data_IF_780597850530
#
_entry.id   IF_780597850530
#
_cell.length_a   1.000
_cell.length_b   1.000
_cell.length_c   1.000
_cell.angle_alpha   90.00
_cell.angle_beta   90.00
_cell.angle_gamma   90.00
#
_symmetry.space_group_name_H-M   'P 1'
#
loop_
_entity.id
_entity.type
_entity.pdbx_description
1 polymer ?
#
# COMPACT_ATOMS: atom_id res chain seq x y z
N UNK A 1 1.86 -0.71 29.34
CA UNK A 1 2.60 -0.10 27.90
C UNK A 1 1.79 -0.48 26.93
N UNK A 2 1.93 0.49 25.75
CA UNK A 2 0.91 0.56 24.96
C UNK A 2 0.95 -0.93 24.04
N UNK A 3 -0.06 -1.90 23.51
CA UNK A 3 0.19 -3.46 23.15
C UNK A 3 0.56 -2.35 21.66
N UNK A 4 1.51 -3.74 20.66
CA UNK A 4 2.46 -3.71 19.45
C UNK A 4 1.09 -3.43 18.75
N UNK A 5 -0.48 -4.04 18.68
CA UNK A 5 -1.57 -3.90 18.02
C UNK A 5 -1.82 -2.64 18.25
N UNK A 6 -1.68 -1.60 18.86
CA UNK A 6 -2.52 -0.45 19.49
C UNK A 6 -1.35 0.74 18.77
N UNK A 7 0.22 -0.09 18.42
CA UNK A 7 0.93 1.47 18.16
C UNK A 7 1.17 0.97 16.33
N UNK A 8 0.80 -0.15 16.32
CA UNK A 8 0.54 -0.55 14.44
C UNK A 8 -0.73 0.58 14.18
N UNK A 9 -1.75 0.06 14.85
CA UNK A 9 -3.20 0.83 14.14
C UNK A 9 -2.56 2.48 14.40
N UNK A 10 -2.61 3.23 15.22
CA UNK A 10 -2.14 4.35 15.62
C UNK A 10 -0.97 4.89 14.33
N UNK A 11 -0.24 4.12 14.39
CA UNK A 11 1.26 4.51 12.87
C UNK A 11 0.18 4.35 11.53
N UNK A 12 -0.79 3.55 11.27
CA UNK A 12 -1.45 3.39 9.85
C UNK A 12 -2.46 4.52 9.95
N UNK A 13 -3.15 5.32 10.82
CA UNK A 13 -3.89 5.63 10.96
C UNK A 13 -3.41 7.28 10.98
N UNK A 14 -2.02 7.35 11.33
CA UNK A 14 -0.92 8.80 10.98
C UNK A 14 -1.02 8.33 9.74
N UNK A 15 -0.46 7.78 9.53
CA UNK A 15 0.44 7.98 8.24
C UNK A 15 -1.22 7.88 6.96
N UNK A 16 -2.06 6.99 6.79
CA UNK A 16 -3.45 7.47 6.08
C UNK A 16 -3.63 9.16 6.10
N UNK A 17 -3.66 9.79 7.43
CA UNK A 17 -4.56 11.32 7.48
C UNK A 17 -3.05 11.59 6.58
N UNK A 18 -1.87 11.89 6.97
CA UNK A 18 -0.84 12.84 6.89
C UNK A 18 -0.35 12.64 5.16
N UNK A 19 -0.08 11.11 4.57
CA UNK A 19 0.63 11.09 4.10
C UNK A 19 -0.32 9.72 2.23
N UNK A 20 -1.35 10.08 2.66
CA UNK A 20 -2.54 9.21 1.73
C UNK A 20 -2.29 9.57 0.29
N UNK A 21 -2.54 11.21 0.30
CA UNK A 21 -2.90 11.91 -0.79
C UNK A 21 -1.12 12.17 -1.76
N UNK A 22 -0.59 11.97 -1.39
CA UNK A 22 1.19 11.94 -1.88
C UNK A 22 1.97 10.67 -1.77
N UNK A 23 1.05 9.52 -1.31
CA UNK A 23 0.97 8.20 -2.22
C UNK A 23 0.36 8.18 -3.26
N UNK A 24 -0.74 8.07 -3.19
CA UNK A 24 -1.78 8.39 -4.64
C UNK A 24 -1.32 8.69 -5.53
N UNK A 25 -0.84 10.42 -5.51
CA UNK A 25 -0.27 10.92 -6.99
C UNK A 25 1.43 10.13 -7.21
N UNK A 26 1.64 9.62 -6.73
CA UNK A 26 3.19 8.93 -6.73
C UNK A 26 2.69 7.76 -7.22
N UNK A 27 1.54 7.01 -7.05
CA UNK A 27 1.28 5.49 -7.26
C UNK A 27 0.45 5.95 -9.20
N UNK A 28 -0.43 7.33 -9.23
CA UNK A 28 -1.12 7.93 -10.37
C UNK A 28 0.42 7.86 -11.27
N UNK A 29 1.14 8.66 -10.84
CA UNK A 29 2.42 8.91 -12.06
C UNK A 29 3.03 7.56 -12.52
N UNK A 30 3.04 6.87 -11.45
CA UNK A 30 3.73 5.18 -11.46
C UNK A 30 3.11 4.32 -12.42
N UNK A 31 1.71 4.04 -12.61
CA UNK A 31 0.69 3.21 -13.20
C UNK A 31 0.24 4.28 -14.10
N UNK A 32 0.39 5.10 -14.23
CA UNK A 32 -0.22 5.94 -15.39
C UNK A 32 -2.00 6.10 -15.82
N UNK A 33 -2.75 5.23 -14.24
CA UNK A 33 -3.73 4.78 -14.37
C UNK A 33 -4.55 5.15 -12.91
N UNK A 34 -5.92 5.92 -12.77
CA UNK A 34 -6.19 6.77 -11.37
C UNK A 34 -6.41 5.32 -10.86
N UNK A 35 -7.61 4.90 -11.12
CA UNK A 35 -8.34 3.72 -10.34
C UNK A 35 -7.17 2.41 -10.20
N UNK A 36 -6.09 2.25 -11.05
CA UNK A 36 -5.08 1.39 -10.62
C UNK A 36 -4.69 1.70 -9.54
N UNK A 37 -4.63 3.35 -9.38
CA UNK A 37 -3.37 3.46 -8.40
C UNK A 37 -4.53 3.66 -7.16
N UNK A 38 -5.64 4.06 -6.93
CA UNK A 38 -6.44 3.96 -5.55
C UNK A 38 -6.22 2.31 -5.53
N UNK A 39 -6.92 1.68 -6.66
CA UNK A 39 -6.60 -0.31 -5.92
C UNK A 39 -5.44 0.27 -5.43
N UNK A 40 -4.09 0.55 -6.01
CA UNK A 40 -3.19 -0.33 -5.00
C UNK A 40 -2.59 0.86 -4.00
N UNK A 41 -3.30 1.65 -4.24
CA UNK A 41 -3.28 2.52 -2.57
C UNK A 41 -3.95 1.62 -1.12
N UNK A 42 -5.12 1.63 -1.60
CA UNK A 42 -5.92 0.90 -0.53
C UNK A 42 -5.24 -0.69 -0.31
N UNK A 43 -4.95 -1.60 -1.32
CA UNK A 43 -4.20 -2.51 -1.08
C UNK A 43 -2.90 -2.51 -0.45
N UNK A 44 -2.20 -1.49 -0.48
CA UNK A 44 -1.01 -1.15 0.55
C UNK A 44 -0.80 -0.94 1.87
N UNK A 45 -2.16 -0.27 2.02
CA UNK A 45 -2.51 0.07 3.50
C UNK A 45 -2.94 -1.51 4.36
N UNK A 46 -4.18 -2.30 3.30
CA UNK A 46 -4.50 -3.14 3.68
C UNK A 46 -3.22 -4.39 4.25
N UNK A 47 -2.29 -4.25 3.17
CA UNK A 47 -1.01 -5.85 4.12
C UNK A 47 -0.42 -4.87 4.70
N UNK A 48 -0.23 -3.27 5.14
CA UNK A 48 0.53 -2.94 5.90
C UNK A 48 -0.29 -3.53 7.49
N UNK A 49 -1.25 -2.92 7.43
CA UNK A 49 -2.30 -4.01 8.63
C UNK A 49 -1.67 -4.68 9.42
N UNK A 50 -1.83 -5.96 8.47
CA UNK A 50 -1.34 -7.11 8.67
C UNK A 50 0.81 -7.19 8.88
N UNK A 51 1.09 -6.73 7.86
CA UNK A 51 2.45 -6.90 7.68
C UNK A 51 3.10 -6.28 9.18
N UNK A 52 2.73 -5.19 9.43
CA UNK A 52 3.40 -3.67 10.48
C UNK A 52 3.40 -4.49 11.39
N UNK A 53 2.14 -5.61 12.13
CA UNK A 53 1.84 -6.06 13.61
C UNK A 53 2.97 -7.43 13.44
N UNK A 54 3.59 -8.19 12.02
CA UNK A 54 4.26 -9.32 12.25
C UNK A 54 5.17 -8.48 12.24
N UNK A 55 5.83 -8.04 11.41
CA UNK A 55 7.12 -7.71 11.06
C UNK A 55 7.75 -6.11 11.89
N UNK A 56 6.87 -5.57 12.15
CA UNK A 56 7.31 -3.98 12.74
C UNK A 56 6.99 -2.86 11.90
N UNK A 57 6.87 -1.56 12.68
CA UNK A 57 6.59 -0.60 11.57
C UNK A 57 7.87 -0.11 10.62
N UNK A 58 8.19 -0.04 9.27
CA UNK A 58 9.08 0.38 8.46
C UNK A 58 9.86 1.73 8.51
N UNK A 59 11.18 1.77 8.57
CA UNK A 59 11.44 3.47 8.97
C UNK A 59 11.15 4.29 8.12
N UNK A 60 10.64 3.91 7.01
CA UNK A 60 10.22 4.64 5.77
C UNK A 60 8.79 4.08 5.37
N UNK A 61 7.69 4.21 6.33
CA UNK A 61 6.40 3.71 6.06
C UNK A 61 5.86 4.50 5.11
N UNK A 62 5.68 5.41 4.25
CA UNK A 62 5.78 6.28 3.10
C UNK A 62 6.60 5.41 1.67
N UNK A 63 7.45 5.43 2.00
CA UNK A 63 8.05 4.44 0.61
C UNK A 63 8.22 2.90 0.31
N UNK A 64 7.66 2.45 1.82
CA UNK A 64 7.04 0.97 1.95
C UNK A 64 5.77 0.93 1.13
N UNK A 65 4.90 1.42 1.18
CA UNK A 65 3.64 1.71 0.68
C UNK A 65 3.53 2.03 -0.61
N UNK A 66 4.32 2.92 -0.95
CA UNK A 66 4.72 3.30 -2.71
C UNK A 66 5.14 1.80 -3.28
N UNK A 67 6.32 1.24 -2.63
CA UNK A 67 6.44 0.22 -3.25
C UNK A 67 5.56 -1.17 -3.22
N UNK A 68 5.07 -1.39 -2.02
CA UNK A 68 3.85 -2.68 -2.02
C UNK A 68 2.90 -2.00 -2.87
N UNK A 69 2.34 -0.91 -2.87
CA UNK A 69 1.02 -0.99 -4.51
C UNK A 69 1.45 -1.28 -5.23
N UNK A 70 2.48 -0.66 -5.45
CA UNK A 70 3.45 -0.25 -7.29
C UNK A 70 3.63 -2.61 -7.54
N UNK A 71 3.97 -2.79 -6.85
CA UNK A 71 4.03 -4.26 -6.88
C UNK A 71 3.11 -5.35 -7.00
N UNK A 72 2.14 -4.66 -6.32
CA UNK A 72 0.62 -5.72 -6.04
C UNK A 72 -0.50 -5.44 -7.22
N UNK A 73 0.09 -3.80 -7.68
CA UNK A 73 -0.47 -3.37 -9.37
C UNK A 73 -0.15 -4.36 -10.49
N UNK A 74 1.27 -4.22 -10.36
CA UNK A 74 2.09 -5.00 -11.59
C UNK A 74 1.55 -6.27 -11.76
N UNK A 75 1.62 -7.32 -10.34
CA UNK A 75 1.29 -8.07 -10.44
C UNK A 75 -0.29 -8.57 -10.86
N UNK A 76 -0.89 -7.59 -10.54
CA UNK A 76 -2.60 -7.90 -10.91
C UNK A 76 -2.92 -7.67 -12.15
N UNK A 77 -2.10 -7.16 -12.77
CA UNK A 77 -2.51 -6.85 -14.22
C UNK A 77 -1.52 -8.27 -14.88
N UNK A 78 -0.80 -8.63 -14.61
CA UNK A 78 0.27 -9.78 -15.16
C UNK A 78 -0.53 -10.87 -14.80
N UNK A 79 -1.66 -11.08 -13.96
CA UNK A 79 -2.35 -11.91 -13.30
C UNK A 79 -3.61 -11.64 -14.74
N UNK A 80 -4.06 -11.13 -15.01
CA UNK A 80 -5.34 -10.52 -15.78
C UNK A 80 -4.86 -11.00 -16.71
N UNK A 81 -3.64 -10.64 -17.51
CA UNK A 81 -3.69 -11.05 -18.61
C UNK A 81 -2.84 -12.04 -19.26
N UNK A 82 -3.00 -12.84 -18.14
CA UNK A 82 -2.49 -14.78 -18.08
C UNK A 82 -4.01 -15.12 -18.33
N UNK A 83 -5.16 -14.99 -17.59
CA UNK A 83 -6.46 -15.18 -17.78
C UNK A 83 -7.55 -15.10 -19.23
N UNK A 84 -7.06 -13.63 -19.82
CA UNK A 84 -6.97 -13.38 -21.01
C UNK A 84 -7.10 -13.98 -22.27
N UNK A 85 -5.60 -15.10 -22.02
CA UNK A 85 -4.83 -15.83 -22.73
C UNK A 85 -5.07 -17.02 -23.15
N UNK A 86 -6.16 -17.67 -22.15
CA UNK A 86 -6.99 -18.76 -21.68
C UNK A 86 -7.96 -18.99 -21.94
#
# INVERSE_FOLDING_TARGET
>A
MVSTAEAVRAAIEQVYREESRRILATLIRLLGDFDLAEEALHEAFFIAVERWQRDGIPASPRAWLVSTGRFKAIDGLRRRARFERS
#
